data_IF_618176588097
#
_entry.id   IF_618176588097
#
_cell.length_a   1.000
_cell.length_b   1.000
_cell.length_c   1.000
_cell.angle_alpha   90.00
_cell.angle_beta   90.00
_cell.angle_gamma   90.00
#
_symmetry.space_group_name_H-M   'P 1'
#
loop_
_entity.id
_entity.type
_entity.pdbx_description
1 polymer ?
#
# COMPACT_ATOMS: atom_id res chain seq x y z
N UNK A 1 43.63 -24.64 -14.93
CA UNK A 1 42.55 -24.22 -14.84
C UNK A 1 41.99 -23.83 -13.29
N UNK A 2 41.57 -22.85 -13.26
CA UNK A 2 40.93 -21.92 -11.79
C UNK A 2 39.42 -22.84 -11.50
N UNK A 3 38.94 -23.44 -10.72
CA UNK A 3 37.85 -23.45 -10.39
C UNK A 3 36.66 -21.99 -10.24
N UNK A 4 35.80 -21.93 -10.94
CA UNK A 4 34.67 -20.71 -10.58
C UNK A 4 34.24 -20.57 -8.96
N UNK A 5 34.78 -19.36 -8.50
CA UNK A 5 34.21 -18.96 -7.13
C UNK A 5 32.85 -19.24 -7.14
N UNK A 6 32.60 -20.59 -5.95
CA UNK A 6 30.77 -20.39 -5.32
C UNK A 6 30.45 -19.47 -5.06
N UNK A 7 29.84 -18.62 -5.67
CA UNK A 7 28.72 -17.51 -5.00
C UNK A 7 28.07 -18.12 -3.90
N UNK A 8 28.39 -18.08 -2.39
CA UNK A 8 28.15 -17.89 -1.40
C UNK A 8 26.70 -16.87 -1.05
N UNK A 9 25.68 -17.62 -2.07
CA UNK A 9 24.22 -16.88 -1.28
C UNK A 9 24.05 -17.19 -0.15
N UNK A 10 24.44 -16.48 0.96
CA UNK A 10 23.97 -16.39 2.35
C UNK A 10 22.37 -15.99 1.17
N UNK A 11 21.49 -17.33 2.31
CA UNK A 11 20.26 -17.36 2.27
C UNK A 11 19.54 -16.18 3.18
N UNK A 12 18.90 -15.34 2.29
CA UNK A 12 18.32 -13.97 2.37
C UNK A 12 17.33 -14.35 3.47
N UNK A 13 17.15 -13.86 4.60
CA UNK A 13 16.15 -13.74 5.28
C UNK A 13 14.83 -13.11 5.32
N UNK A 14 14.82 -12.40 4.11
CA UNK A 14 13.63 -12.03 3.23
C UNK A 14 12.89 -13.29 2.74
N UNK A 15 13.37 -14.51 2.52
CA UNK A 15 12.58 -15.44 1.98
C UNK A 15 10.90 -15.85 2.14
N UNK A 16 10.82 -15.44 3.37
CA UNK A 16 9.28 -15.14 3.30
C UNK A 16 8.67 -14.30 3.80
N UNK A 17 9.03 -12.93 2.63
CA UNK A 17 8.57 -11.78 3.04
C UNK A 17 7.91 -11.73 1.49
N UNK A 18 6.81 -10.76 1.11
CA UNK A 18 5.87 -10.55 0.16
C UNK A 18 6.78 -9.79 -0.81
N UNK A 19 6.87 -10.23 -1.99
CA UNK A 19 7.44 -9.85 -2.76
C UNK A 19 6.94 -8.96 -3.78
N UNK A 20 7.39 -8.03 -3.70
CA UNK A 20 6.56 -6.40 -4.16
C UNK A 20 7.29 -5.35 -5.14
N UNK A 21 7.14 -5.19 -6.25
CA UNK A 21 7.29 -4.14 -7.37
C UNK A 21 8.02 -3.06 -6.57
N UNK A 22 8.88 -2.24 -7.97
CA UNK A 22 9.71 -1.19 -7.38
C UNK A 22 11.05 -1.38 -7.52
N UNK A 23 11.74 -0.08 -8.09
CA UNK A 23 12.81 0.38 -7.79
C UNK A 23 13.88 -0.44 -6.77
N UNK A 24 14.46 -1.56 -6.65
CA UNK A 24 15.43 -1.65 -5.34
C UNK A 24 17.02 -0.61 -5.29
N UNK A 25 17.79 0.27 -4.82
CA UNK A 25 18.68 0.83 -4.57
C UNK A 25 19.61 -0.09 -5.04
N UNK A 26 19.67 -1.38 -3.79
CA UNK A 26 20.94 -2.39 -4.10
C UNK A 26 21.11 -2.65 -5.78
N UNK A 27 19.74 -2.75 -6.11
CA UNK A 27 19.90 -3.72 -7.32
C UNK A 27 20.55 -2.86 -8.38
N UNK A 28 20.34 -1.32 -8.80
CA UNK A 28 20.79 -0.48 -9.24
C UNK A 28 22.34 -0.23 -8.99
N UNK A 29 22.47 -0.05 -7.47
CA UNK A 29 24.05 0.07 -7.37
C UNK A 29 25.04 -1.08 -7.96
N UNK A 30 24.28 -2.59 -7.98
CA UNK A 30 24.65 -3.56 -8.15
C UNK A 30 25.50 -3.73 -9.96
N UNK A 31 23.92 -2.94 -10.38
CA UNK A 31 23.99 -2.98 -12.51
C UNK A 31 24.69 -1.40 -12.68
N UNK A 32 25.51 -0.79 -11.66
CA UNK A 32 26.30 0.11 -11.99
C UNK A 32 24.94 1.80 -12.88
N UNK A 33 23.97 1.47 -12.84
CA UNK A 33 22.45 2.27 -12.89
C UNK A 33 22.31 3.37 -11.78
N UNK A 34 21.43 4.31 -12.74
CA UNK A 34 21.19 5.68 -11.11
C UNK A 34 19.55 5.39 -11.76
N UNK A 35 18.48 5.76 -10.76
CA UNK A 35 16.62 5.68 -10.96
C UNK A 35 16.54 6.19 -12.13
N UNK A 36 17.06 7.51 -12.75
CA UNK A 36 16.72 7.86 -14.37
C UNK A 36 17.29 6.96 -15.30
N UNK A 37 18.14 6.12 -15.26
CA UNK A 37 18.58 5.09 -16.65
C UNK A 37 17.24 4.27 -16.11
N UNK A 38 16.23 4.15 -15.53
CA UNK A 38 15.02 3.12 -15.61
C UNK A 38 14.21 3.31 -15.83
N UNK A 39 13.17 2.70 -16.29
CA UNK A 39 11.98 2.89 -16.68
C UNK A 39 10.99 2.06 -15.95
N UNK A 40 10.38 2.22 -14.84
CA UNK A 40 9.63 1.22 -13.77
C UNK A 40 8.40 0.64 -14.08
N UNK A 41 8.42 -0.36 -14.64
CA UNK A 41 6.94 -1.20 -15.31
C UNK A 41 6.46 -2.13 -13.88
N UNK A 42 7.36 -2.32 -13.15
CA UNK A 42 7.28 -3.03 -11.47
C UNK A 42 6.01 -2.65 -10.71
N UNK A 43 5.85 -1.40 -10.46
CA UNK A 43 4.90 -0.77 -9.75
C UNK A 43 4.03 0.04 -10.20
N UNK A 44 2.74 0.06 -9.95
CA UNK A 44 1.90 0.71 -10.72
C UNK A 44 1.41 1.76 -10.52
N UNK A 45 2.39 2.86 -10.26
CA UNK A 45 2.41 4.29 -10.05
C UNK A 45 1.82 5.15 -11.65
N UNK A 46 1.14 6.36 -11.12
CA UNK A 46 0.42 6.98 -12.34
C UNK A 46 1.58 7.82 -12.49
N UNK A 47 1.58 7.49 -14.10
CA UNK A 47 2.97 8.49 -14.70
C UNK A 47 2.94 10.01 -14.89
N UNK A 48 1.65 10.51 -14.68
CA UNK A 48 1.08 12.26 -14.60
C UNK A 48 1.51 12.91 -13.23
N UNK A 49 2.22 11.67 -12.35
CA UNK A 49 2.43 12.39 -10.98
C UNK A 49 1.40 13.55 -10.18
N UNK A 50 2.04 13.64 -8.98
CA UNK A 50 1.07 14.27 -8.45
C UNK A 50 0.12 15.31 -8.44
N UNK A 51 -1.26 15.47 -8.10
CA UNK A 51 -1.89 16.85 -8.01
C UNK A 51 -1.35 18.20 -7.78
N UNK A 52 -0.89 19.43 -8.42
CA UNK A 52 -0.23 20.34 -7.80
C UNK A 52 -0.58 20.79 -6.37
N UNK A 53 -1.73 20.60 -5.88
CA UNK A 53 -2.14 21.25 -4.95
C UNK A 53 -1.88 20.08 -3.12
N UNK A 54 -1.44 19.19 -4.12
CA UNK A 54 -0.83 18.28 -2.59
C UNK A 54 0.47 18.39 -2.46
N UNK A 55 1.30 19.05 -3.29
CA UNK A 55 2.75 20.07 -2.82
C UNK A 55 2.63 20.80 -2.03
N UNK A 56 1.62 22.12 -2.70
CA UNK A 56 0.83 23.35 -1.49
C UNK A 56 0.58 22.79 -0.29
N UNK A 57 -0.64 21.92 -0.13
CA UNK A 57 -0.50 21.01 1.26
C UNK A 57 0.20 20.64 1.99
N UNK A 58 1.00 19.98 1.53
CA UNK A 58 2.40 19.79 1.92
C UNK A 58 3.30 20.41 2.75
N UNK A 59 3.32 21.58 1.96
CA UNK A 59 4.59 23.01 2.57
C UNK A 59 3.94 23.19 4.40
N UNK A 60 2.11 23.12 4.37
CA UNK A 60 1.38 23.56 5.22
C UNK A 60 1.84 23.01 6.36
N UNK A 61 1.80 21.17 6.27
CA UNK A 61 1.90 20.57 7.45
C UNK A 61 2.60 21.10 8.38
N UNK A 62 1.69 21.00 9.75
CA UNK A 62 2.64 20.85 10.80
C UNK A 62 3.25 19.72 11.30
N UNK A 63 4.04 19.26 11.24
CA UNK A 63 4.90 17.64 11.71
C UNK A 63 4.81 17.45 12.85
N UNK A 64 4.86 19.11 13.71
CA UNK A 64 5.26 18.98 15.72
C UNK A 64 3.94 19.03 15.90
N UNK A 65 2.57 18.80 15.48
CA UNK A 65 1.12 18.34 16.11
C UNK A 65 1.15 16.69 15.66
N UNK A 66 0.67 15.47 16.59
CA UNK A 66 0.16 14.65 16.41
C UNK A 66 -0.88 14.98 15.35
N UNK A 67 -1.31 14.13 14.39
CA UNK A 67 -2.61 14.24 13.24
C UNK A 67 -3.76 13.63 13.98
N UNK A 68 -4.55 14.24 13.95
CA UNK A 68 -6.03 14.47 14.07
C UNK A 68 -6.32 12.71 13.83
N UNK A 69 -7.14 11.82 15.45
CA UNK A 69 -7.18 10.68 15.63
C UNK A 69 -8.11 10.41 14.91
N UNK A 70 -9.50 11.27 14.52
CA UNK A 70 -9.73 10.61 13.68
C UNK A 70 -10.35 10.49 12.51
N UNK A 71 -9.13 11.20 12.07
CA UNK A 71 -9.36 12.12 10.64
C UNK A 71 -10.78 12.33 9.76
N UNK A 72 -10.91 13.44 10.79
CA UNK A 72 -12.54 13.77 10.52
C UNK A 72 -12.62 15.05 9.07
N UNK A 73 -12.14 15.72 9.09
CA UNK A 73 -11.56 16.55 8.07
C UNK A 73 -11.10 15.75 6.57
N UNK A 74 -10.63 14.71 6.41
CA UNK A 74 -10.14 13.87 5.69
C UNK A 74 -11.51 13.37 5.33
N UNK A 75 -12.06 12.63 6.24
CA UNK A 75 -13.24 11.89 6.09
C UNK A 75 -14.77 12.51 5.64
N UNK A 76 -14.47 13.99 5.67
CA UNK A 76 -15.59 14.64 5.69
C UNK A 76 -15.41 14.86 4.27
N UNK A 77 -14.04 15.35 3.83
CA UNK A 77 -13.73 15.44 2.28
C UNK A 77 -14.04 14.29 1.30
N UNK A 78 -13.97 12.89 2.08
CA UNK A 78 -13.82 11.84 1.32
C UNK A 78 -15.05 11.60 0.74
N UNK A 79 -16.02 11.80 1.63
CA UNK A 79 -17.53 11.81 2.34
C UNK A 79 -18.17 11.97 1.21
N UNK A 80 -17.83 13.23 0.75
CA UNK A 80 -18.27 14.36 -0.38
C UNK A 80 -17.98 13.92 -2.12
N UNK A 81 -16.14 14.03 -1.48
CA UNK A 81 -15.74 13.37 -3.19
C UNK A 81 -16.63 12.18 -3.55
N UNK A 82 -16.67 10.76 -2.56
CA UNK A 82 -16.90 9.62 -3.14
C UNK A 82 -18.12 9.40 -3.58
N UNK A 83 -18.40 10.04 -4.71
CA UNK A 83 -19.91 10.20 -5.17
C UNK A 83 -19.78 9.25 -6.87
N UNK A 84 -21.04 8.94 -7.16
CA UNK A 84 -21.16 8.36 -8.11
C UNK A 84 -22.38 8.58 -9.12
N UNK A 85 -22.69 8.69 -10.12
CA UNK A 85 -24.16 8.89 -10.91
C UNK A 85 -24.92 8.47 -10.65
N UNK A 86 -24.94 7.27 -10.62
CA UNK A 86 -25.88 6.09 -10.71
C UNK A 86 -26.04 4.99 -9.60
N UNK A 87 -24.74 4.93 -9.02
CA UNK A 87 -24.67 4.02 -7.92
C UNK A 87 -24.70 4.95 -6.26
N UNK A 88 -24.16 5.96 -6.49
CA UNK A 88 -23.80 7.02 -5.11
C UNK A 88 -24.44 8.16 -5.45
N UNK A 89 -25.39 9.13 -5.86
CA UNK A 89 -25.03 10.29 -6.27
C UNK A 89 -24.98 11.32 -4.78
N UNK A 90 -25.22 10.87 -3.38
CA UNK A 90 -24.81 11.57 -2.45
C UNK A 90 -23.60 11.23 -1.91
N UNK A 91 -22.86 10.58 -2.24
CA UNK A 91 -21.84 10.34 -1.69
C UNK A 91 -21.42 9.07 -0.55
N UNK A 92 -20.45 8.68 0.21
CA UNK A 92 -20.65 7.73 1.02
C UNK A 92 -20.23 8.17 2.47
N UNK A 93 -21.33 7.75 3.65
CA UNK A 93 -21.00 8.58 4.83
C UNK A 93 -19.94 8.40 5.25
N UNK A 94 -19.67 9.14 6.09
CA UNK A 94 -18.08 9.45 7.09
C UNK A 94 -18.42 8.32 8.17
N UNK A 95 -19.47 7.81 8.40
CA UNK A 95 -19.27 6.77 9.59
C UNK A 95 -18.73 5.35 8.78
N UNK A 96 -18.81 5.34 7.05
CA UNK A 96 -18.80 4.41 6.37
C UNK A 96 -17.06 4.25 5.81
N UNK A 97 -16.55 5.20 6.24
CA UNK A 97 -14.93 5.66 5.86
C UNK A 97 -13.97 5.45 7.16
N UNK A 98 -13.07 4.19 6.68
CA UNK A 98 -12.13 4.27 7.50
C UNK A 98 -10.69 5.01 6.85
N UNK A 99 -9.71 5.62 7.92
CA UNK A 99 -8.67 6.15 6.93
C UNK A 99 -7.40 4.73 7.40
N UNK A 100 -6.70 4.13 6.65
CA UNK A 100 -5.58 4.00 7.13
C UNK A 100 -4.38 4.54 6.27
N UNK A 101 -3.21 3.99 6.73
CA UNK A 101 -1.67 4.22 6.48
C UNK A 101 -1.02 2.85 5.00
N UNK A 102 -2.07 3.30 4.35
CA UNK A 102 -2.09 3.11 2.96
C UNK A 102 -3.34 1.67 2.69
N UNK A 103 -3.57 0.93 1.95
CA UNK A 103 -4.92 -0.08 1.67
C UNK A 103 -4.42 -1.63 2.31
N UNK A 104 -2.93 -1.81 2.51
CA UNK A 104 -2.47 -2.68 3.18
C UNK A 104 -2.79 -2.90 4.32
N UNK A 105 -3.01 -1.34 5.14
CA UNK A 105 -3.14 -1.90 6.83
C UNK A 105 -4.22 -2.13 6.83
N UNK A 106 -5.49 -1.53 5.65
CA UNK A 106 -6.87 -1.87 5.79
C UNK A 106 -7.00 -3.20 5.51
N UNK A 107 -6.30 -4.12 4.74
CA UNK A 107 -6.56 -5.39 4.57
C UNK A 107 -6.21 -6.19 5.65
N UNK A 108 -5.34 -5.91 6.43
CA UNK A 108 -4.71 -6.64 7.61
C UNK A 108 -5.66 -6.53 8.97
N UNK A 109 -6.49 -5.26 8.70
CA UNK A 109 -7.11 -4.83 9.54
C UNK A 109 -8.54 -5.77 9.42
N UNK A 110 -8.72 -5.78 8.46
CA UNK A 110 -10.13 -6.37 7.91
C UNK A 110 -10.10 -8.19 8.29
N UNK A 111 -9.04 -8.71 7.71
CA UNK A 111 -8.59 -10.09 8.44
C UNK A 111 -8.49 -10.32 9.56
N UNK A 112 -7.90 -9.29 10.47
CA UNK A 112 -7.93 -9.75 11.73
C UNK A 112 -9.15 -8.85 12.35
N UNK A 113 -10.06 -8.11 12.26
CA UNK A 113 -11.59 -7.55 12.74
C UNK A 113 -12.45 -9.21 12.34
N UNK A 114 -11.92 -9.85 11.21
CA UNK A 114 -12.62 -11.54 10.70
C UNK A 114 -12.64 -12.74 10.85
N UNK A 115 -11.19 -12.38 10.82
CA UNK A 115 -10.80 -14.13 10.93
C UNK A 115 -9.79 -14.29 12.23
N UNK A 116 -9.84 -13.59 13.06
CA UNK A 116 -8.93 -13.73 14.29
C UNK A 116 -9.81 -14.50 15.41
N UNK A 117 -11.32 -14.83 15.85
CA UNK A 117 -11.92 -15.24 16.55
C UNK A 117 -13.02 -15.49 15.98
N UNK A 118 -13.17 -17.09 15.84
CA UNK A 118 -14.39 -17.79 14.97
C UNK A 118 -15.94 -17.38 16.17
N UNK A 119 -16.63 -17.49 15.10
CA UNK A 119 -18.11 -17.45 16.31
C UNK A 119 -17.99 -18.83 16.33
N UNK A 120 -19.07 -18.63 17.74
CA UNK A 120 -19.36 -19.79 18.25
C UNK A 120 -20.17 -21.14 17.20
N UNK A 121 -19.27 -21.86 16.71
CA UNK A 121 -20.06 -23.02 15.77
C UNK A 121 -19.31 -22.93 14.50
N UNK A 122 -18.80 -21.43 14.08
CA UNK A 122 -18.40 -21.65 12.52
C UNK A 122 -16.47 -21.66 12.54
N UNK A 123 -16.36 -21.81 11.23
CA UNK A 123 -14.95 -21.86 11.15
C UNK A 123 -15.09 -20.46 10.24
N UNK A 124 -13.91 -19.75 10.22
CA UNK A 124 -13.70 -18.45 9.99
C UNK A 124 -13.18 -18.27 8.74
N UNK A 125 -13.83 -18.89 7.50
CA UNK A 125 -13.03 -19.08 6.29
C UNK A 125 -13.21 -17.74 5.23
N UNK A 126 -12.51 -17.54 4.53
CA UNK A 126 -11.64 -16.49 3.41
C UNK A 126 -12.11 -17.09 1.81
N UNK A 127 -12.34 -16.76 1.30
CA UNK A 127 -12.19 -17.27 -0.51
C UNK A 127 -11.18 -16.24 -1.49
N UNK A 128 -10.14 -16.42 -2.21
CA UNK A 128 -9.02 -15.84 -2.49
C UNK A 128 -9.11 -16.42 -3.68
N UNK A 129 -9.41 -15.67 -5.16
CA UNK A 129 -9.08 -15.55 -6.19
C UNK A 129 -7.63 -15.04 -6.93
N UNK A 130 -7.02 -16.85 -7.20
CA UNK A 130 -5.58 -16.10 -7.39
C UNK A 130 -5.39 -16.27 -9.40
N UNK A 131 -4.41 -15.67 -9.70
CA UNK A 131 -3.59 -14.71 -8.89
C UNK A 131 -4.18 -13.57 -8.46
N UNK A 132 -3.39 -12.78 -7.35
CA UNK A 132 -3.91 -11.71 -6.34
C UNK A 132 -2.78 -11.11 -5.78
N UNK A 133 -3.23 -9.89 -5.32
CA UNK A 133 -2.49 -9.22 -4.50
C UNK A 133 -2.01 -10.38 -3.21
N UNK A 134 -0.47 -10.22 -3.01
CA UNK A 134 0.15 -11.28 -1.78
C UNK A 134 0.81 -10.49 -0.62
N UNK A 135 0.33 -10.66 0.37
CA UNK A 135 0.88 -9.75 1.80
C UNK A 135 0.70 -11.18 2.58
#
# INVERSE_FOLDING_TARGET
>A
MAEPAQHITDPDPAADRPVHGGIKPTELRALGLRPEDVLDFSASVSPIGQPSGVWEAMRDVDLSAYPDPQCLELREALSRSLTHPELRPHGVPRDRILVGNGSTEIIHLLARAYLSNPLDGAANSVFLLTPTYGE
#
